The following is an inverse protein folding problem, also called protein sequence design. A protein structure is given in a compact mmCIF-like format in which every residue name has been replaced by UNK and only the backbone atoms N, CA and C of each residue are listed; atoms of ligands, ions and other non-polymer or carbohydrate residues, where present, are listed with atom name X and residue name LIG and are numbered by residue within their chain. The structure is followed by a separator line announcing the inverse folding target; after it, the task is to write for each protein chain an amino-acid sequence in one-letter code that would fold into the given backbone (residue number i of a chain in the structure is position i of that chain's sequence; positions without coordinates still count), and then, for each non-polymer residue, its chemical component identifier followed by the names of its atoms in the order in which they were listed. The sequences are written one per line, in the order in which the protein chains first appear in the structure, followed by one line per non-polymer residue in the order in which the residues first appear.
data_IF_936906522961
#
_entry.id   IF_936906522961
#
_cell.length_a   1.000
_cell.length_b   1.000
_cell.length_c   1.000
_cell.angle_alpha   90.00
_cell.angle_beta   90.00
_cell.angle_gamma   90.00
#
_symmetry.space_group_name_H-M   'P 1'
#
loop_
_entity.id
_entity.type
_entity.pdbx_description
1 polymer ?
#
# COMPACT_ATOMS: atom_id res chain seq x y z
N UNK A 1 -5.17 0.06 -12.78
CA UNK A 1 -4.17 0.76 -12.29
C UNK A 1 -3.79 0.52 -11.40
N UNK A 2 -2.25 0.69 -10.85
CA UNK A 2 -1.79 0.19 -9.43
C UNK A 2 -1.80 0.92 -8.58
N UNK A 3 -2.18 0.57 -7.13
CA UNK A 3 -2.53 1.67 -5.62
C UNK A 3 -1.10 0.81 -4.79
N UNK A 4 -0.60 1.81 -4.39
CA UNK A 4 -0.09 1.75 -3.00
C UNK A 4 -0.47 1.99 -1.63
N UNK A 5 -0.96 1.28 -0.58
CA UNK A 5 -1.70 1.51 0.64
C UNK A 5 -0.60 1.44 1.83
N UNK A 6 -0.78 2.10 2.47
CA UNK A 6 0.31 1.96 3.88
C UNK A 6 -0.40 2.13 5.07
N UNK A 7 -0.05 0.76 5.76
CA UNK A 7 -1.12 0.29 6.93
C UNK A 7 -0.65 0.01 8.34
N UNK A 8 -1.33 0.12 9.18
CA UNK A 8 -0.67 -0.67 9.81
C UNK A 8 -0.32 -1.94 10.50
N UNK A 9 0.31 -2.73 11.05
CA UNK A 9 0.07 -4.35 10.80
C UNK A 9 -0.63 -4.77 12.17
N UNK A 10 -1.07 -6.00 11.96
CA UNK A 10 -0.68 -6.61 10.58
C UNK A 10 -1.83 -6.75 9.86
N UNK A 11 -1.30 -7.20 8.42
CA UNK A 11 -1.73 -8.07 6.74
C UNK A 11 -2.62 -8.91 7.26
N UNK A 12 -4.15 -8.74 7.87
CA UNK A 12 -4.95 -9.79 7.91
C UNK A 12 -5.37 -10.97 6.88
N UNK A 13 -4.68 -12.06 6.33
CA UNK A 13 -4.81 -12.40 4.96
C UNK A 13 -6.06 -13.73 5.35
N UNK A 14 -7.43 -14.00 5.35
CA UNK A 14 -8.15 -15.18 5.49
C UNK A 14 -8.32 -15.63 4.22
N UNK A 15 -8.39 -17.31 3.85
CA UNK A 15 -8.87 -17.62 2.57
C UNK A 15 -8.57 -16.26 0.98
N UNK A 16 -7.14 -16.05 1.11
CA UNK A 16 -6.15 -15.86 0.02
C UNK A 16 -6.83 -14.18 0.16
N UNK A 17 -7.54 -13.71 0.68
CA UNK A 17 -8.30 -12.33 0.99
C UNK A 17 -7.45 -11.41 1.84
N UNK A 18 -7.63 -9.77 1.91
CA UNK A 18 -7.42 -9.41 3.05
C UNK A 18 -8.62 -8.01 2.72
N UNK A 19 -8.99 -7.23 4.33
CA UNK A 19 -9.23 -6.34 4.39
C UNK A 19 -8.61 -5.33 4.37
N UNK A 20 -8.25 -4.00 3.78
CA UNK A 20 -7.54 -3.17 3.84
C UNK A 20 -8.65 -1.78 3.87
N UNK A 21 -8.34 -1.40 5.08
CA UNK A 21 -8.76 0.01 5.57
C UNK A 21 -7.84 1.43 4.91
N UNK A 22 -8.06 2.45 4.45
CA UNK A 22 -7.41 3.22 4.45
C UNK A 22 -8.12 4.36 3.67
N UNK A 23 -7.41 5.60 3.90
CA UNK A 23 -8.01 7.17 3.48
C UNK A 23 -7.34 7.74 2.26
N UNK A 24 -8.00 8.15 1.11
CA UNK A 24 -7.03 8.17 0.02
C UNK A 24 -6.77 9.59 0.25
N UNK A 25 -4.98 9.64 -0.62
CA UNK A 25 -4.30 10.84 -0.90
C UNK A 25 -4.04 10.74 -2.25
N UNK A 26 -3.65 11.70 -2.46
CA UNK A 26 -3.46 12.59 -4.06
C UNK A 26 -4.26 12.18 -5.09
N UNK A 27 -5.53 12.09 -4.78
CA UNK A 27 -5.97 11.46 -6.39
C UNK A 27 -5.67 10.03 -6.45
N UNK A 28 -6.39 9.32 -5.32
CA UNK A 28 -6.81 7.93 -5.28
C UNK A 28 -7.72 7.09 -5.87
N UNK A 29 -8.26 7.24 -7.56
CA UNK A 29 -8.99 6.91 -8.27
C UNK A 29 -8.61 5.19 -7.43
N UNK A 30 -10.01 4.31 -7.42
CA UNK A 30 -9.86 3.46 -7.31
C UNK A 30 -10.99 2.47 -7.82
N UNK A 31 -10.66 1.33 -8.58
CA UNK A 31 -11.38 0.58 -9.35
C UNK A 31 -11.72 -1.02 -8.85
N UNK A 32 -12.95 -1.60 -8.84
CA UNK A 32 -12.48 -4.05 -9.29
C UNK A 32 -11.44 -3.52 -10.43
N UNK A 33 -10.56 -4.30 -10.44
CA UNK A 33 -9.77 -5.33 -11.35
C UNK A 33 -8.59 -4.41 -10.64
N UNK A 34 -8.20 -3.32 -9.88
CA UNK A 34 -7.03 -2.62 -10.18
C UNK A 34 -6.22 -3.40 -9.48
N UNK A 35 -4.79 -3.64 -10.03
CA UNK A 35 -3.83 -3.94 -8.79
C UNK A 35 -3.25 -2.80 -7.84
N UNK A 36 -3.18 -3.58 -6.37
CA UNK A 36 -3.04 -3.01 -5.16
C UNK A 36 -1.70 -3.64 -4.31
N UNK A 37 -0.70 -2.59 -4.31
CA UNK A 37 0.78 -3.36 -2.91
C UNK A 37 0.37 -2.73 -1.05
N UNK A 38 0.51 -3.58 -0.74
CA UNK A 38 0.18 -3.31 0.62
C UNK A 38 1.96 -3.17 1.63
N UNK A 39 2.11 -1.84 1.98
CA UNK A 39 2.86 -1.59 2.99
C UNK A 39 2.52 -1.64 4.79
N UNK A 40 2.90 -2.38 4.80
CA UNK A 40 3.04 -2.35 6.56
C UNK A 40 3.76 -1.37 7.31
N UNK A 41 3.72 -1.12 8.29
CA UNK A 41 4.87 -0.05 8.60
C UNK A 41 5.56 -0.28 9.55
N UNK A 42 7.05 -0.11 9.32
CA UNK A 42 7.85 -0.49 9.68
C UNK A 42 8.46 -0.16 11.15
N UNK A 43 7.64 1.08 11.50
CA UNK A 43 7.68 1.95 12.98
C UNK A 43 6.75 1.51 13.96
N UNK A 44 5.48 0.70 13.31
CA UNK A 44 4.59 -0.26 13.91
C UNK A 44 4.71 -1.72 14.21
N UNK A 45 5.71 -2.25 13.58
CA UNK A 45 6.65 -3.61 13.86
C UNK A 45 6.04 -4.34 12.46
N UNK A 46 6.11 -3.88 11.52
CA UNK A 46 5.58 -4.11 10.01
C UNK A 46 7.17 -4.47 9.24
N UNK A 47 6.91 -4.62 8.16
CA UNK A 47 8.20 -5.25 7.43
C UNK A 47 8.44 -4.74 6.18
N UNK A 48 7.82 -3.41 5.78
CA UNK A 48 7.60 -2.56 4.54
C UNK A 48 6.87 -3.31 3.28
N UNK A 49 6.69 -3.50 2.52
CA UNK A 49 6.08 -4.60 0.96
C UNK A 49 5.71 -5.41 1.83
N UNK A 50 4.76 -6.00 1.67
CA UNK A 50 4.23 -7.26 2.95
C UNK A 50 3.11 -7.59 1.78
N UNK A 51 2.38 -7.42 0.58
CA UNK A 51 1.73 -8.11 -0.06
C UNK A 51 1.61 -7.20 -0.98
N UNK A 52 0.77 -8.28 -2.42
CA UNK A 52 0.26 -7.85 -3.43
C UNK A 52 -1.06 -8.53 -4.22
N UNK A 53 -2.20 -7.75 -4.44
CA UNK A 53 -3.74 -8.80 -5.35
C UNK A 53 -4.05 -7.44 -6.01
N UNK A 54 -5.37 -8.04 -5.89
CA UNK A 54 -6.17 -7.22 -6.91
C UNK A 54 -7.37 -6.80 -6.50
N UNK A 55 -7.60 -5.65 -5.92
CA UNK A 55 -9.17 -5.05 -5.87
C UNK A 55 -10.54 -5.63 -6.13
N UNK A 56 -11.24 -6.70 -5.63
CA UNK A 56 -12.28 -7.12 -5.74
C UNK A 56 -13.65 -6.52 -5.48
N UNK A 57 -13.90 -5.50 -4.21
CA UNK A 57 -14.74 -4.79 -4.20
C UNK A 57 -13.76 -3.49 -2.87
N UNK A 58 -14.45 -2.03 -3.66
CA UNK A 58 -14.12 -0.96 -2.94
C UNK A 58 -15.68 -0.47 -2.49
N UNK A 59 -15.19 -0.16 -1.31
CA UNK A 59 -16.47 1.04 -0.55
C UNK A 59 -15.80 1.97 0.52
N UNK A 60 -17.40 2.87 0.53
CA UNK A 60 -16.43 4.07 2.06
C UNK A 60 -17.88 3.58 2.70
N UNK A 61 -17.41 3.01 4.37
CA UNK A 61 -17.89 3.21 5.06
C UNK A 61 -17.51 3.96 6.38
N UNK A 62 -18.68 4.17 6.91
CA UNK A 62 -18.18 5.20 8.33
C UNK A 62 -17.80 4.48 9.78
N UNK A 63 -16.77 4.21 10.30
CA UNK A 63 -16.20 4.18 11.32
C UNK A 63 -15.94 4.99 12.69
N UNK A 64 -16.35 4.62 14.18
CA UNK A 64 -16.50 5.50 14.91
C UNK A 64 -15.41 5.67 15.53
N UNK A 65 -14.56 7.18 15.88
CA UNK A 65 -13.68 7.85 16.32
C UNK A 65 -13.12 7.11 17.32
N UNK A 66 -11.84 6.33 17.25
CA UNK A 66 -10.97 6.21 17.89
C UNK A 66 -11.02 6.74 19.54
N UNK A 67 -11.29 8.20 19.49
CA UNK A 67 -11.14 8.87 20.09
C UNK A 67 -11.94 10.15 20.19
N UNK A 68 -12.89 10.49 21.04
CA UNK A 68 -13.84 11.77 20.77
C UNK A 68 -15.34 11.12 20.38
N UNK A 69 -15.96 11.84 20.13
CA UNK A 69 -17.51 11.43 19.89
C UNK A 69 -17.41 11.85 17.85
N UNK A 70 -18.66 11.04 17.43
CA UNK A 70 -18.42 11.22 16.12
C UNK A 70 -17.67 9.94 15.01
N UNK A 71 -17.95 10.04 13.90
CA UNK A 71 -17.55 9.12 13.18
C UNK A 71 -16.83 9.53 11.79
N UNK A 72 -15.21 8.85 11.28
CA UNK A 72 -14.89 9.16 10.49
C UNK A 72 -15.21 8.14 9.22
N UNK A 73 -15.17 9.03 7.89
CA UNK A 73 -14.57 7.33 6.71
C UNK A 73 -14.06 7.16 6.45
N UNK A 74 -13.17 5.89 5.89
CA UNK A 74 -12.53 5.27 5.30
C UNK A 74 -13.06 4.57 4.10
N UNK A 75 -11.80 4.00 3.34
CA UNK A 75 -12.04 3.56 2.05
C UNK A 75 -11.86 1.95 2.77
N UNK A 76 -12.50 0.66 2.66
CA UNK A 76 -12.77 -0.40 2.50
C UNK A 76 -12.65 -0.91 1.44
N UNK A 77 -11.35 -1.49 1.10
CA UNK A 77 -11.27 -2.23 0.25
C UNK A 77 -11.28 -4.05 0.35
N UNK A 78 -12.12 -4.97 -0.34
CA UNK A 78 -11.73 -6.38 -0.24
C UNK A 78 -10.64 -6.55 -1.11
N UNK A 79 -9.21 -7.54 -0.98
CA UNK A 79 -8.24 -7.85 -1.52
C UNK A 79 -8.29 -8.83 -1.98
N UNK A 80 -8.31 -9.38 -3.31
CA UNK A 80 -7.66 -10.40 -3.44
C UNK A 80 -6.46 -10.68 -3.47
N UNK A 81 -5.72 -11.50 -2.74
CA UNK A 81 -4.35 -11.52 -2.39
C UNK A 81 -3.79 -12.35 -2.96
N UNK A 82 -2.39 -11.75 -4.41
CA UNK A 82 -1.94 -12.88 -4.94
C UNK A 82 -1.07 -13.09 -4.93
N UNK A 83 0.09 -12.19 -4.24
CA UNK A 83 1.32 -12.97 -3.53
C UNK A 83 1.40 -12.72 -2.20
N UNK A 84 1.33 -13.13 -1.16
CA UNK A 84 2.18 -12.51 0.20
C UNK A 84 3.25 -12.85 0.45
N UNK A 85 4.05 -12.30 1.29
CA UNK A 85 5.70 -12.10 1.79
C UNK A 85 6.86 -11.73 -0.23
N UNK A 86 7.43 -10.78 0.34
CA UNK A 86 8.02 -10.55 -1.16
C UNK A 86 9.19 -11.42 -1.06
N UNK A 87 9.69 -12.22 -2.48
CA UNK A 87 10.77 -12.88 -2.24
C UNK A 87 12.31 -11.80 -2.04
N UNK A 88 11.96 -10.50 -2.42
CA UNK A 88 13.30 -9.86 -1.67
C UNK A 88 12.65 -8.79 -1.04
N UNK A 89 13.16 -8.15 0.18
CA UNK A 89 12.30 -7.33 0.89
C UNK A 89 12.68 -5.88 0.36
N UNK A 90 11.65 -5.29 0.41
CA UNK A 90 11.86 -3.87 0.03
C UNK A 90 10.83 -2.75 1.42
N UNK A 91 11.80 -2.07 1.78
CA UNK A 91 11.83 -1.41 3.07
C UNK A 91 11.98 0.05 3.63
N UNK A 92 11.36 0.99 3.85
CA UNK A 92 12.09 2.55 3.83
C UNK A 92 13.69 2.70 4.28
N UNK A 93 14.36 1.95 4.56
CA UNK A 93 15.54 1.91 4.83
C UNK A 93 16.21 1.85 3.44
N UNK A 94 15.97 1.07 2.74
CA UNK A 94 16.21 0.70 1.45
C UNK A 94 16.20 1.80 0.42
N UNK A 95 15.07 2.11 0.55
CA UNK A 95 14.33 3.40 0.17
C UNK A 95 15.06 4.59 0.26
N UNK A 96 15.70 4.82 1.48
CA UNK A 96 15.94 5.92 1.93
C UNK A 96 16.75 7.07 1.40
N UNK A 97 17.74 6.33 0.46
CA UNK A 97 18.85 6.77 -0.11
C UNK A 97 18.21 7.58 -1.51
N UNK A 98 17.36 6.83 -1.91
CA UNK A 98 16.71 7.53 -3.05
C UNK A 98 15.68 8.06 -3.16
N UNK A 99 15.25 9.01 -1.48
CA UNK A 99 14.00 9.64 -1.21
C UNK A 99 13.70 11.16 -2.06
N UNK A 100 15.33 11.91 -1.65
CA UNK A 100 15.49 12.99 -2.31
C UNK A 100 16.15 13.15 -3.65
N UNK A 101 16.24 12.07 -4.58
CA UNK A 101 17.38 11.60 -5.38
C UNK A 101 15.81 12.14 -6.79
N UNK A 102 16.57 13.37 -7.73
CA UNK A 102 16.29 13.17 -9.06
C UNK A 102 16.40 12.57 -9.98
N UNK A 103 17.01 11.30 -9.74
CA UNK A 103 17.74 10.17 -10.70
C UNK A 103 16.24 9.69 -10.89
N UNK A 104 16.61 9.13 -12.85
CA UNK A 104 15.41 8.40 -13.79
C UNK A 104 14.44 7.47 -13.24
N UNK A 105 15.29 7.17 -11.81
CA UNK A 105 14.81 5.35 -11.77
C UNK A 105 13.57 5.37 -11.26
N UNK A 106 12.81 4.09 -10.94
CA UNK A 106 11.72 3.86 -10.42
C UNK A 106 12.00 3.80 -8.31
N UNK A 107 12.89 4.10 -8.16
CA UNK A 107 12.86 3.87 -6.87
C UNK A 107 12.69 5.32 -5.99
N UNK A 108 13.02 6.26 -6.50
CA UNK A 108 13.30 7.50 -6.61
C UNK A 108 11.83 7.75 -5.73
N UNK A 109 10.52 7.75 -7.28
CA UNK A 109 9.04 8.20 -6.97
C UNK A 109 8.52 7.17 -6.12
N UNK A 110 8.93 5.53 -5.85
CA UNK A 110 8.10 4.89 -4.76
C UNK A 110 8.79 5.16 -3.29
N UNK A 111 10.20 5.77 -3.13
CA UNK A 111 10.70 6.41 -2.26
C UNK A 111 9.84 7.58 -1.75
N UNK A 112 9.76 8.51 -2.57
CA UNK A 112 9.42 9.98 -2.43
C UNK A 112 7.53 9.63 -2.01
N UNK A 113 7.23 8.79 -2.39
CA UNK A 113 5.38 8.21 -1.93
C UNK A 113 5.51 7.65 -0.83
N UNK A 114 6.29 6.72 -0.40
CA UNK A 114 6.15 6.19 0.95
C UNK A 114 6.63 6.77 2.37
N UNK A 115 7.66 7.92 1.72
CA UNK A 115 8.35 8.61 2.49
C UNK A 115 7.07 9.60 3.14
N UNK A 116 6.39 9.98 1.79
CA UNK A 116 5.69 11.48 1.61
C UNK A 116 4.45 10.75 2.76
N UNK A 117 3.94 9.96 2.40
CA UNK A 117 2.76 9.25 2.79
C UNK A 117 2.52 8.58 3.91
N UNK A 118 1.79 9.43 4.58
CA UNK A 118 1.46 8.95 5.95
C UNK A 118 0.68 7.68 6.40
N UNK A 119 0.80 7.08 7.33
CA UNK A 119 0.03 6.33 7.73
C UNK A 119 -1.39 5.82 7.57
N UNK A 120 -1.90 4.80 7.45
CA UNK A 120 -3.25 4.42 7.04
C UNK A 120 -3.88 5.23 5.95
N UNK A 121 -2.91 5.30 4.74
CA UNK A 121 -3.48 5.90 3.33
C UNK A 121 -3.17 4.94 2.36
N UNK A 122 -3.91 5.17 1.18
CA UNK A 122 -3.81 5.12 -0.26
C UNK A 122 -3.66 6.00 -1.21
N UNK A 123 -2.81 5.49 -2.34
CA UNK A 123 -2.91 6.25 -3.24
C UNK A 123 -2.11 5.43 -4.46
N UNK A 124 -2.31 6.48 -5.75
CA UNK A 124 -2.20 5.62 -6.93
C UNK A 124 -0.46 5.85 -7.23
N UNK A 125 -0.01 5.23 -7.80
CA UNK A 125 1.23 4.78 -8.37
C UNK A 125 1.48 4.46 -9.83
N UNK A 126 2.36 5.44 -10.69
CA UNK A 126 2.42 5.22 -11.94
C UNK A 126 2.97 3.58 -12.36
N UNK A 127 2.54 3.04 -14.02
CA UNK A 127 3.27 1.68 -14.29
C UNK A 127 4.65 1.28 -13.95
N UNK A 128 5.78 2.49 -14.17
CA UNK A 128 7.26 2.02 -13.67
C UNK A 128 6.96 1.77 -12.39
N UNK A 129 6.83 2.40 -11.43
CA UNK A 129 7.23 2.54 -10.12
C UNK A 129 6.14 0.96 -9.74
N UNK A 130 5.11 0.48 -10.42
CA UNK A 130 4.21 -0.40 -9.70
C UNK A 130 4.91 -1.99 -10.55
N UNK A 131 5.67 -2.04 -11.67
CA UNK A 131 6.58 -2.36 -12.29
C UNK A 131 7.64 -3.29 -11.06
N UNK A 132 8.47 -1.58 -11.02
CA UNK A 132 9.33 -1.99 -9.80
C UNK A 132 9.11 -3.14 -8.69
N UNK A 133 7.77 -2.20 -7.87
CA UNK A 133 7.32 -2.59 -6.87
C UNK A 133 7.01 -4.27 -7.42
N UNK A 134 6.50 -4.62 -7.93
CA UNK A 134 5.73 -6.25 -8.27
C UNK A 134 7.29 -7.17 -8.64
N UNK A 135 8.43 -6.82 -9.03
CA UNK A 135 9.59 -6.70 -9.52
C UNK A 135 10.19 -7.81 -8.11
N UNK A 136 9.75 -6.98 -6.69
CA UNK A 136 10.37 -7.66 -5.47
C UNK A 136 9.31 -9.14 -5.29
N UNK A 137 8.26 -9.59 -5.67
CA UNK A 137 7.83 -10.80 -5.74
C UNK A 137 8.40 -11.90 -6.78
N UNK A 138 8.85 -11.52 -7.66
CA UNK A 138 9.20 -12.55 -8.86
C UNK A 138 10.71 -12.89 -7.83
N UNK A 139 10.93 -14.63 -7.99
CA UNK A 139 11.87 -15.03 -8.24
C UNK A 139 12.95 -14.66 -9.09
N UNK A 140 14.28 -14.29 -9.16
CA UNK A 140 15.41 -13.77 -9.70
C UNK A 140 16.59 -15.59 -9.93
#
# INVERSE_FOLDING_TARGET
MALIAKIDPPLTVADGRAQIHARPYKQAAVAEGDEIFVWTSETSGGHGLAAFGTIAAARIESFPNKTGSGEHKELVLDVQIVSGAPARSLTLAQLAVHRDSDEAGPEAPVGKTLYTHALNKITSIESDDADFVRSHFEEH
#
